data_IF_522981046646
#
_entry.id   IF_522981046646
#
_cell.length_a   1.000
_cell.length_b   1.000
_cell.length_c   1.000
_cell.angle_alpha   90.00
_cell.angle_beta   90.00
_cell.angle_gamma   90.00
#
_symmetry.space_group_name_H-M   'P 1'
#
loop_
_entity.id
_entity.type
_entity.pdbx_description
1 polymer ?
#
# COMPACT_ATOMS: atom_id res chain seq x y z
N UNK A 1 71.96 19.12 0.11
CA UNK A 1 70.90 19.46 1.71
C UNK A 1 69.84 19.73 0.93
N UNK A 2 68.67 18.61 1.45
CA UNK A 2 67.41 18.72 1.13
C UNK A 2 67.18 18.41 2.56
N UNK A 3 66.19 19.55 3.44
CA UNK A 3 65.71 19.25 4.31
C UNK A 3 64.11 18.64 4.50
N UNK A 4 63.87 17.68 4.60
CA UNK A 4 62.50 16.90 5.01
C UNK A 4 61.49 17.32 5.72
N UNK A 5 60.70 18.42 5.42
CA UNK A 5 59.59 18.99 6.44
C UNK A 5 58.49 17.45 6.32
N UNK A 6 59.25 17.55 7.81
CA UNK A 6 57.79 16.52 8.74
C UNK A 6 56.56 16.88 8.98
N UNK A 7 55.48 16.69 8.33
CA UNK A 7 53.83 16.91 8.50
C UNK A 7 53.77 16.56 9.62
N UNK A 8 53.09 16.93 10.58
CA UNK A 8 52.44 16.27 11.80
C UNK A 8 51.33 15.48 11.60
N UNK A 9 51.43 14.28 12.52
CA UNK A 9 49.89 13.84 11.81
C UNK A 9 48.37 14.31 12.17
N UNK A 10 47.80 14.66 11.31
CA UNK A 10 46.09 15.45 11.86
C UNK A 10 45.56 14.76 13.11
N UNK A 11 45.22 15.42 13.81
CA UNK A 11 44.79 15.22 15.10
C UNK A 11 42.90 15.41 14.85
N UNK A 12 42.63 14.68 14.17
CA UNK A 12 41.07 14.14 14.51
C UNK A 12 40.67 14.40 16.13
N UNK A 13 40.20 14.60 16.75
CA UNK A 13 39.50 14.63 18.27
C UNK A 13 37.94 13.34 18.04
N UNK A 14 39.09 12.85 18.51
CA UNK A 14 38.50 11.30 18.94
C UNK A 14 37.35 11.68 20.34
N UNK A 15 35.89 11.94 20.05
CA UNK A 15 35.40 12.03 21.45
C UNK A 15 35.15 10.36 22.21
N UNK A 16 36.19 10.71 23.06
CA UNK A 16 36.21 9.62 23.99
C UNK A 16 34.40 9.59 24.78
N UNK A 17 34.84 7.94 24.10
CA UNK A 17 33.36 7.27 24.90
C UNK A 17 33.49 6.30 25.83
N UNK A 18 34.64 6.72 26.76
CA UNK A 18 35.00 6.17 28.41
C UNK A 18 34.77 7.45 29.13
N UNK A 19 33.90 6.93 30.25
CA UNK A 19 33.79 7.04 31.57
C UNK A 19 32.59 8.11 31.55
N UNK A 20 31.28 7.32 31.82
CA UNK A 20 30.14 7.48 32.65
C UNK A 20 29.65 6.43 33.20
N UNK A 21 30.57 5.60 34.01
CA UNK A 21 30.09 4.51 35.29
C UNK A 21 29.29 5.09 36.50
N UNK A 22 28.43 5.33 35.99
CA UNK A 22 26.91 5.91 37.09
C UNK A 22 26.90 4.29 37.92
N UNK A 23 26.91 4.42 39.23
CA UNK A 23 27.04 3.27 40.09
C UNK A 23 25.57 2.62 39.99
N UNK A 24 26.14 1.08 40.15
CA UNK A 24 25.33 0.25 40.28
C UNK A 24 24.38 0.79 41.54
N UNK A 25 23.10 0.96 41.60
CA UNK A 25 22.70 1.02 42.80
C UNK A 25 21.87 0.18 42.71
N UNK A 26 21.56 -1.03 43.60
CA UNK A 26 20.21 -1.86 43.52
C UNK A 26 18.83 -1.63 44.24
N UNK A 27 18.55 -0.85 43.00
CA UNK A 27 17.19 -0.49 43.07
C UNK A 27 16.15 -1.71 42.53
N UNK A 28 15.46 -2.09 43.86
CA UNK A 28 14.82 -2.94 43.44
C UNK A 28 13.33 -2.17 42.59
N UNK A 29 12.78 -3.20 41.63
CA UNK A 29 11.86 -2.16 41.18
C UNK A 29 10.63 -2.02 41.91
N UNK A 30 10.03 -1.31 42.45
CA UNK A 30 8.85 -1.15 43.37
C UNK A 30 8.00 -1.13 42.50
N UNK A 31 7.11 -2.26 42.96
CA UNK A 31 6.26 -2.69 42.60
C UNK A 31 4.92 -1.49 42.07
N UNK A 32 5.11 -0.99 40.76
CA UNK A 32 3.66 -0.87 39.83
C UNK A 32 3.02 -1.49 40.01
N UNK A 33 1.96 -1.58 41.06
CA UNK A 33 0.81 -2.56 41.47
C UNK A 33 0.09 -1.76 39.61
N UNK A 34 -0.15 -3.18 39.08
CA UNK A 34 -1.24 -2.98 37.76
C UNK A 34 -2.32 -2.90 38.65
N UNK A 35 -3.43 -2.21 38.02
CA UNK A 35 -4.59 -2.41 38.56
C UNK A 35 -5.02 -3.67 38.18
N UNK A 36 -5.09 -4.30 39.49
CA UNK A 36 -5.93 -5.74 39.78
C UNK A 36 -7.37 -5.38 39.25
N UNK A 37 -7.88 -5.46 38.10
CA UNK A 37 -9.07 -5.65 37.67
C UNK A 37 -9.40 -6.48 37.69
N UNK A 38 -10.58 -6.93 38.34
CA UNK A 38 -11.08 -8.47 38.85
C UNK A 38 -11.79 -8.92 37.77
N UNK A 39 -10.72 -9.46 36.91
CA UNK A 39 -11.24 -10.75 35.79
C UNK A 39 -11.44 -11.76 36.04
N UNK A 40 -13.15 -11.99 36.86
CA UNK A 40 -13.44 -13.39 37.25
C UNK A 40 -14.49 -13.20 35.93
N UNK A 41 -13.66 -14.09 35.05
CA UNK A 41 -14.59 -15.44 34.10
C UNK A 41 -13.47 -16.04 33.35
N UNK A 42 -13.24 -17.84 33.15
CA UNK A 42 -12.64 -18.48 32.29
C UNK A 42 -11.15 -17.97 31.98
N UNK A 43 -9.75 -18.36 33.15
CA UNK A 43 -8.70 -18.61 32.88
C UNK A 43 -8.23 -19.94 31.96
N UNK A 44 -9.26 -19.83 30.56
CA UNK A 44 -8.52 -20.29 29.97
C UNK A 44 -6.82 -20.21 29.28
N UNK A 45 -6.01 -20.66 28.93
CA UNK A 45 -4.67 -20.32 28.39
C UNK A 45 -5.13 -20.13 27.43
N UNK A 46 -4.68 -18.94 26.72
CA UNK A 46 -4.36 -18.24 25.24
C UNK A 46 -3.84 -19.25 24.36
N UNK A 47 -5.01 -19.57 23.55
CA UNK A 47 -4.60 -20.06 22.09
C UNK A 47 -3.96 -19.25 20.92
N UNK A 48 -2.92 -19.64 21.00
CA UNK A 48 -2.33 -19.03 19.17
C UNK A 48 -2.31 -19.48 18.03
N UNK A 49 -2.70 -18.95 17.13
CA UNK A 49 -2.37 -19.46 15.18
C UNK A 49 -0.86 -19.08 14.99
N UNK A 50 -0.23 -19.33 14.42
CA UNK A 50 0.72 -18.92 13.93
C UNK A 50 1.12 -19.54 12.50
N UNK A 51 1.56 -18.33 11.78
CA UNK A 51 1.46 -18.62 9.99
C UNK A 51 2.56 -18.39 9.57
N UNK A 52 3.29 -19.03 9.43
CA UNK A 52 4.99 -18.60 8.72
C UNK A 52 4.37 -18.68 6.61
N UNK A 53 4.68 -17.12 6.56
CA UNK A 53 4.24 -17.31 4.83
C UNK A 53 5.04 -17.42 4.01
N UNK A 54 6.42 -17.77 4.63
CA UNK A 54 7.43 -17.71 3.64
C UNK A 54 7.32 -19.80 3.36
N UNK A 55 7.37 -20.49 4.57
CA UNK A 55 7.60 -21.59 4.78
C UNK A 55 6.28 -22.35 4.19
N UNK A 56 4.76 -21.63 4.83
CA UNK A 56 3.78 -22.35 4.78
C UNK A 56 3.40 -23.05 5.98
N UNK A 57 4.62 -22.77 7.02
CA UNK A 57 4.30 -23.77 7.87
C UNK A 57 3.51 -22.87 9.34
N UNK A 58 2.60 -23.97 9.85
CA UNK A 58 1.23 -23.32 10.76
C UNK A 58 1.47 -23.75 11.85
N UNK A 59 1.40 -23.40 13.00
CA UNK A 59 1.24 -23.98 14.37
C UNK A 59 0.18 -22.98 15.01
N UNK A 60 -0.75 -24.31 15.75
CA UNK A 60 -1.75 -23.80 16.65
C UNK A 60 -1.68 -24.42 18.36
N UNK A 61 -1.30 -23.54 19.15
CA UNK A 61 -1.06 -24.32 20.72
C UNK A 61 -1.59 -23.64 21.65
N UNK A 62 -1.43 -24.18 22.67
CA UNK A 62 -2.01 -23.71 23.97
C UNK A 62 -0.62 -23.90 24.99
N UNK A 63 0.14 -24.20 24.94
CA UNK A 63 1.27 -24.72 25.41
C UNK A 63 2.94 -23.67 25.38
N UNK A 64 2.99 -23.16 26.04
CA UNK A 64 4.36 -21.96 26.14
C UNK A 64 5.47 -22.65 27.30
N UNK A 65 6.63 -22.56 27.52
CA UNK A 65 6.83 -21.60 26.08
C UNK A 65 6.91 -22.40 24.95
N UNK A 66 6.58 -21.53 23.29
CA UNK A 66 6.63 -21.74 22.29
C UNK A 66 8.07 -21.10 21.79
N UNK A 67 8.96 -21.84 20.97
CA UNK A 67 10.28 -21.70 20.19
C UNK A 67 10.48 -21.91 18.89
N UNK A 68 10.20 -21.06 18.61
CA UNK A 68 10.37 -20.75 17.02
C UNK A 68 11.93 -20.34 16.51
N UNK A 69 12.49 -21.22 15.67
CA UNK A 69 13.91 -21.50 14.98
C UNK A 69 13.98 -21.86 13.91
N UNK A 70 15.17 -22.18 13.48
CA UNK A 70 15.52 -22.65 12.08
C UNK A 70 16.24 -24.17 12.47
N UNK A 71 15.54 -24.88 11.84
CA UNK A 71 15.54 -26.47 12.29
C UNK A 71 14.62 -27.31 12.73
N UNK A 72 14.87 -28.76 12.55
CA UNK A 72 13.83 -29.00 13.00
C UNK A 72 13.59 -29.30 14.31
N UNK A 73 14.64 -28.87 15.66
CA UNK A 73 14.03 -29.34 16.72
C UNK A 73 13.11 -28.40 18.08
N UNK A 74 12.64 -27.30 16.86
CA UNK A 74 11.41 -25.88 17.60
C UNK A 74 10.43 -26.28 16.97
N UNK A 75 9.39 -25.91 18.20
CA UNK A 75 7.83 -26.22 17.89
C UNK A 75 7.51 -25.34 16.62
N UNK A 76 8.03 -24.44 16.31
CA UNK A 76 7.72 -23.63 15.09
C UNK A 76 9.01 -23.64 13.95
N UNK A 77 9.71 -24.83 13.36
CA UNK A 77 10.66 -25.37 12.07
C UNK A 77 10.33 -24.11 10.98
N UNK A 78 11.03 -23.09 11.03
CA UNK A 78 11.33 -22.38 10.16
C UNK A 78 12.13 -22.68 9.42
N UNK A 79 12.08 -22.59 7.96
CA UNK A 79 12.46 -23.24 7.07
C UNK A 79 13.43 -22.13 5.91
N UNK A 80 14.33 -21.71 5.68
CA UNK A 80 14.90 -21.10 4.85
C UNK A 80 16.37 -20.25 4.46
N UNK A 81 16.55 -19.59 3.99
CA UNK A 81 18.44 -18.46 4.22
C UNK A 81 18.39 -18.25 5.75
N UNK A 82 18.94 -18.83 6.51
CA UNK A 82 19.38 -18.18 7.75
C UNK A 82 20.16 -19.50 8.11
N UNK A 83 20.63 -18.79 10.03
CA UNK A 83 21.42 -19.36 10.76
C UNK A 83 20.67 -20.75 11.64
N UNK A 84 21.04 -21.52 11.01
CA UNK A 84 20.72 -22.73 12.38
C UNK A 84 20.65 -22.07 13.46
N UNK A 85 19.44 -22.12 14.45
CA UNK A 85 19.63 -21.82 15.92
C UNK A 85 18.02 -21.23 16.54
N UNK A 86 17.89 -21.06 17.20
CA UNK A 86 16.82 -20.33 18.35
C UNK A 86 16.33 -18.93 17.77
N UNK A 87 15.41 -19.23 16.78
CA UNK A 87 15.02 -17.17 16.57
C UNK A 87 14.78 -16.68 17.49
N UNK A 88 13.42 -16.93 18.29
CA UNK A 88 12.31 -15.81 19.29
C UNK A 88 11.69 -17.28 19.95
N UNK A 89 10.91 -16.74 21.13
CA UNK A 89 10.57 -17.91 22.17
C UNK A 89 9.28 -16.67 22.81
N UNK A 90 8.20 -17.54 22.29
CA UNK A 90 6.27 -16.72 23.09
C UNK A 90 6.62 -17.58 24.65
N UNK A 91 6.37 -16.74 25.28
CA UNK A 91 5.96 -16.72 27.11
C UNK A 91 5.12 -16.10 27.31
N UNK A 92 4.26 -17.22 28.17
CA UNK A 92 2.72 -16.42 28.32
C UNK A 92 3.04 -16.20 30.12
N UNK A 93 2.64 -14.87 30.59
CA UNK A 93 2.82 -14.27 32.02
C UNK A 93 1.26 -13.74 32.46
N UNK A 94 0.54 -14.37 33.31
CA UNK A 94 -0.30 -14.03 33.69
C UNK A 94 -1.51 -13.84 32.56
N UNK A 95 -1.38 -14.56 31.49
CA UNK A 95 -2.51 -14.61 29.59
C UNK A 95 -1.95 -13.81 28.99
N UNK A 96 -0.83 -13.02 29.32
CA UNK A 96 0.08 -12.27 28.27
C UNK A 96 1.01 -12.74 27.87
N UNK A 97 0.54 -12.73 26.52
CA UNK A 97 1.44 -12.82 25.25
C UNK A 97 2.78 -12.25 24.92
N UNK A 98 3.80 -12.76 25.13
CA UNK A 98 4.85 -11.94 24.72
C UNK A 98 6.27 -12.71 24.20
N UNK A 99 6.66 -12.42 23.17
CA UNK A 99 7.26 -12.73 22.07
C UNK A 99 9.05 -11.94 22.34
N UNK A 100 10.08 -13.20 22.41
CA UNK A 100 11.40 -12.05 22.65
C UNK A 100 12.27 -12.72 22.08
N UNK A 101 13.55 -11.80 21.16
CA UNK A 101 14.18 -12.27 20.16
C UNK A 101 15.65 -13.24 21.04
N UNK A 102 15.65 -14.49 20.97
CA UNK A 102 16.67 -14.92 21.86
C UNK A 102 18.05 -15.05 20.83
N UNK A 103 17.82 -14.59 19.48
CA UNK A 103 19.47 -14.40 18.96
C UNK A 103 19.68 -13.23 18.41
N UNK A 104 20.34 -12.54 18.80
CA UNK A 104 20.64 -10.92 18.34
C UNK A 104 21.24 -10.63 17.09
N UNK A 105 21.96 -12.22 16.24
CA UNK A 105 22.23 -12.44 14.76
C UNK A 105 20.56 -12.31 13.66
N UNK A 106 19.72 -12.64 14.63
CA UNK A 106 18.23 -12.59 13.94
C UNK A 106 17.94 -11.29 13.69
N UNK A 107 17.47 -10.54 12.85
CA UNK A 107 16.25 -9.64 12.49
C UNK A 107 14.69 -9.67 13.15
N UNK A 108 14.81 -8.88 14.14
CA UNK A 108 13.07 -8.96 14.62
C UNK A 108 12.42 -7.48 14.47
N UNK A 109 11.36 -7.86 13.78
CA UNK A 109 10.49 -6.58 13.66
C UNK A 109 9.27 -6.70 13.84
N UNK A 110 8.70 -5.96 14.24
CA UNK A 110 6.87 -6.15 14.65
C UNK A 110 7.15 -4.50 13.73
N UNK A 111 5.99 -4.87 12.94
CA UNK A 111 4.92 -3.38 12.36
C UNK A 111 6.10 -2.48 11.61
N UNK A 112 7.36 -3.50 11.30
CA UNK A 112 8.33 -2.35 10.29
C UNK A 112 9.11 -2.34 12.07
N UNK A 113 9.27 -2.12 12.71
CA UNK A 113 10.03 -1.16 14.05
C UNK A 113 10.99 -2.93 14.63
N UNK A 114 11.86 -2.81 14.64
CA UNK A 114 13.05 -2.85 15.01
C UNK A 114 12.86 -3.50 16.74
N UNK A 115 12.69 -4.65 17.28
CA UNK A 115 12.28 -4.81 18.78
C UNK A 115 13.18 -6.40 18.78
N UNK A 116 13.45 -6.07 20.53
CA UNK A 116 13.83 -7.30 20.76
C UNK A 116 13.13 -8.02 21.84
N UNK A 117 11.72 -7.42 22.56
CA UNK A 117 10.90 -7.83 22.87
C UNK A 117 9.20 -7.33 22.72
N UNK A 118 8.26 -7.94 21.91
CA UNK A 118 6.98 -7.36 21.50
C UNK A 118 5.75 -8.06 22.53
N UNK A 119 4.88 -7.30 23.10
CA UNK A 119 3.79 -7.58 23.37
C UNK A 119 3.00 -7.73 22.40
N UNK A 120 1.87 -9.28 22.03
CA UNK A 120 0.84 -9.87 21.38
C UNK A 120 -0.04 -9.90 21.79
N UNK A 121 -0.80 -8.38 21.18
CA UNK A 121 -2.38 -7.93 21.64
C UNK A 121 -3.01 -7.86 21.16
N UNK A 122 -3.07 -8.51 19.88
CA UNK A 122 -4.05 -9.15 18.55
C UNK A 122 -3.20 -10.11 17.94
N UNK A 123 -4.03 -9.40 16.40
CA UNK A 123 -3.46 -9.80 15.01
C UNK A 123 -2.42 -9.25 14.76
N UNK A 124 -1.07 -10.03 14.69
CA UNK A 124 0.06 -9.03 14.01
C UNK A 124 0.81 -9.78 13.31
N UNK A 125 1.54 -8.71 12.45
CA UNK A 125 2.69 -9.56 11.38
C UNK A 125 3.83 -9.33 11.98
N UNK A 126 4.80 -10.37 12.51
CA UNK A 126 6.32 -9.99 13.11
C UNK A 126 7.04 -10.75 12.17
N UNK A 127 8.32 -10.22 11.92
CA UNK A 127 9.63 -10.25 10.65
C UNK A 127 10.27 -10.85 11.69
N UNK A 128 10.79 -12.48 11.55
CA UNK A 128 12.37 -13.04 12.08
C UNK A 128 12.97 -13.56 10.88
N UNK A 129 14.13 -12.42 10.66
CA UNK A 129 14.91 -12.86 9.14
C UNK A 129 14.24 -12.44 8.43
N UNK A 130 14.13 -13.93 7.48
CA UNK A 130 13.70 -13.33 6.25
C UNK A 130 11.55 -13.79 6.01
N UNK A 131 11.64 -14.65 7.60
CA UNK A 131 10.74 -14.95 7.43
C UNK A 131 9.49 -13.62 8.02
N UNK A 132 8.06 -14.11 7.08
CA UNK A 132 6.88 -13.20 8.02
C UNK A 132 6.37 -14.09 8.47
N UNK A 133 5.93 -13.76 10.13
CA UNK A 133 5.16 -14.71 10.89
C UNK A 133 3.69 -13.71 10.84
N UNK A 134 2.63 -14.19 10.45
CA UNK A 134 1.56 -13.63 11.02
C UNK A 134 0.96 -14.47 12.22
N UNK A 135 0.40 -13.80 13.50
CA UNK A 135 -0.30 -14.26 14.81
C UNK A 135 -1.68 -13.81 14.84
N UNK A 136 -2.48 -14.72 14.79
CA UNK A 136 -3.98 -14.72 15.04
C UNK A 136 -4.41 -15.55 16.41
N UNK A 137 -4.96 -14.77 16.96
CA UNK A 137 -6.11 -14.78 18.70
C UNK A 137 -6.84 -15.51 18.65
N UNK A 138 -7.25 -16.17 17.75
CA UNK A 138 -8.12 -17.05 17.42
C UNK A 138 -8.95 -17.88 19.04
N UNK A 139 -9.37 -16.84 19.78
CA UNK A 139 -10.48 -16.88 20.82
C UNK A 139 -11.01 -18.63 20.27
N UNK A 140 -10.27 -19.72 21.20
CA UNK A 140 -11.23 -20.82 21.62
C UNK A 140 -12.19 -21.24 21.65
N UNK A 141 -12.71 -20.38 21.42
CA UNK A 141 -15.14 -20.44 21.37
C UNK A 141 -15.26 -20.97 19.75
N UNK A 142 -14.81 -22.56 19.56
CA UNK A 142 -15.47 -23.50 18.74
C UNK A 142 -15.94 -23.13 17.09
N UNK A 143 -14.43 -23.26 16.55
CA UNK A 143 -14.17 -23.78 15.30
C UNK A 143 -14.18 -24.92 15.10
N UNK A 144 -14.94 -25.89 15.75
CA UNK A 144 -15.16 -27.16 15.49
C UNK A 144 -15.64 -26.97 13.57
N UNK A 145 -14.31 -27.49 12.92
CA UNK A 145 -14.60 -26.70 11.71
C UNK A 145 -15.79 -27.57 11.11
N UNK A 146 -17.49 -26.51 11.32
CA UNK A 146 -18.47 -26.98 10.49
C UNK A 146 -18.41 -26.27 9.43
N UNK A 147 -18.07 -27.09 8.05
CA UNK A 147 -17.73 -26.10 6.87
C UNK A 147 -19.01 -25.27 6.42
N UNK A 148 -18.23 -24.15 5.68
CA UNK A 148 -18.84 -22.99 5.91
C UNK A 148 -20.68 -22.77 5.28
N UNK A 149 -21.81 -22.83 5.79
CA UNK A 149 -22.98 -22.63 5.69
C UNK A 149 -23.32 -22.14 4.20
N UNK A 150 -22.77 -20.76 4.58
CA UNK A 150 -22.94 -19.90 3.18
C UNK A 150 -22.44 -20.82 2.19
N UNK A 151 -21.51 -21.18 1.98
CA UNK A 151 -20.59 -21.80 0.67
C UNK A 151 -21.62 -23.46 0.61
N UNK A 152 -22.02 -23.69 1.60
CA UNK A 152 -23.63 -24.72 0.82
C UNK A 152 -24.71 -24.76 0.25
N UNK A 153 -25.29 -23.28 0.42
CA UNK A 153 -26.24 -22.59 -0.21
C UNK A 153 -26.21 -22.13 -1.43
N UNK A 154 -24.45 -21.45 -1.76
CA UNK A 154 -24.13 -21.56 -2.85
C UNK A 154 -23.75 -22.48 -4.08
N UNK A 155 -23.61 -23.66 -3.42
CA UNK A 155 -23.08 -25.27 -4.11
C UNK A 155 -24.30 -25.44 -4.68
N UNK A 156 -25.56 -25.28 -3.91
CA UNK A 156 -26.82 -25.61 -4.39
C UNK A 156 -27.33 -24.68 -5.30
N UNK A 157 -27.11 -23.59 -5.25
CA UNK A 157 -27.56 -22.51 -6.53
C UNK A 157 -27.01 -23.05 -7.53
N UNK A 158 -25.91 -22.95 -7.70
CA UNK A 158 -24.58 -23.33 -8.38
C UNK A 158 -25.41 -24.35 -8.91
N UNK A 159 -25.68 -25.87 -8.40
CA UNK A 159 -26.44 -26.93 -8.55
C UNK A 159 -27.55 -26.84 -9.70
N UNK A 160 -28.11 -26.51 -8.98
CA UNK A 160 -29.86 -25.64 -9.10
C UNK A 160 -29.83 -25.28 -10.80
N UNK A 161 -28.59 -24.20 -10.58
CA UNK A 161 -28.57 -22.99 -11.92
C UNK A 161 -28.07 -24.34 -13.18
N UNK A 162 -27.06 -24.95 -12.73
CA UNK A 162 -26.34 -26.36 -14.01
C UNK A 162 -27.62 -27.03 -14.25
N UNK A 163 -28.06 -27.60 -13.41
CA UNK A 163 -29.46 -28.39 -13.83
C UNK A 163 -30.51 -27.70 -14.82
N UNK A 164 -30.91 -26.55 -14.66
CA UNK A 164 -31.73 -25.83 -15.49
C UNK A 164 -30.89 -25.47 -16.48
N UNK A 165 -29.69 -25.20 -16.74
CA UNK A 165 -29.00 -25.18 -18.13
C UNK A 165 -28.90 -26.17 -18.85
N UNK A 166 -28.40 -27.25 -18.25
CA UNK A 166 -28.52 -28.74 -18.79
C UNK A 166 -29.85 -29.41 -19.74
N UNK A 167 -30.94 -28.90 -18.87
CA UNK A 167 -32.34 -29.21 -19.44
C UNK A 167 -32.72 -28.66 -20.15
N UNK A 168 -32.44 -27.40 -20.43
CA UNK A 168 -32.39 -26.01 -21.51
C UNK A 168 -31.69 -26.37 -22.77
N UNK A 169 -30.37 -26.82 -22.63
CA UNK A 169 -29.65 -27.56 -23.63
C UNK A 169 -29.98 -29.01 -23.90
N UNK A 170 -30.35 -29.77 -23.09
CA UNK A 170 -30.93 -31.03 -23.94
C UNK A 170 -32.43 -30.47 -24.47
N UNK A 171 -33.20 -29.83 -24.26
CA UNK A 171 -34.44 -29.43 -25.45
C UNK A 171 -34.10 -28.68 -26.75
N UNK A 172 -33.28 -28.10 -26.71
CA UNK A 172 -32.44 -27.32 -27.82
C UNK A 172 -32.10 -28.59 -28.82
N UNK A 173 -31.31 -29.50 -28.05
CA UNK A 173 -30.65 -30.09 -28.90
C UNK A 173 -31.71 -31.65 -29.68
N UNK A 174 -33.02 -31.90 -28.55
CA UNK A 174 -34.28 -32.14 -29.08
C UNK A 174 -34.91 -31.36 -29.98
N UNK A 175 -35.46 -30.34 -30.17
CA UNK A 175 -35.90 -29.22 -30.86
C UNK A 175 -34.96 -28.84 -32.40
N UNK A 176 -33.80 -28.82 -32.23
CA UNK A 176 -32.97 -29.53 -33.84
C UNK A 176 -33.32 -30.35 -34.65
N UNK A 177 -33.60 -31.56 -33.88
CA UNK A 177 -33.95 -32.63 -33.99
C UNK A 177 -34.83 -32.69 -35.58
N UNK A 178 -36.15 -32.59 -34.91
CA UNK A 178 -36.88 -32.41 -35.31
C UNK A 178 -37.32 -31.61 -36.25
N UNK A 179 -36.47 -30.21 -36.40
CA UNK A 179 -36.16 -29.30 -37.88
C UNK A 179 -35.47 -30.14 -39.33
N UNK A 180 -34.92 -31.40 -38.87
CA UNK A 180 -33.69 -31.80 -40.35
C UNK A 180 -34.62 -32.92 -41.15
N UNK A 181 -35.75 -33.23 -40.21
CA UNK A 181 -37.07 -34.42 -40.62
C UNK A 181 -37.61 -34.22 -42.27
N UNK A 182 -37.46 -32.70 -42.66
CA UNK A 182 -38.36 -32.15 -43.47
C UNK A 182 -37.34 -32.17 -45.00
N UNK A 183 -36.54 -32.69 -45.37
CA UNK A 183 -36.27 -32.67 -46.76
C UNK A 183 -36.53 -33.73 -47.53
N UNK A 184 -37.67 -33.12 -48.27
CA UNK A 184 -38.24 -34.20 -49.32
C UNK A 184 -37.30 -35.04 -50.52
N UNK A 185 -37.61 -36.45 -50.90
CA UNK A 185 -37.47 -37.74 -51.63
C UNK A 185 -37.03 -37.05 -52.39
N UNK A 186 -36.37 -37.22 -53.42
CA UNK A 186 -35.64 -37.38 -54.65
C UNK A 186 -35.10 -38.49 -55.15
N UNK A 187 -35.30 -39.31 -55.66
CA UNK A 187 -34.37 -40.47 -56.14
C UNK A 187 -34.13 -39.88 -57.42
N UNK A 188 -32.78 -40.70 -57.90
CA UNK A 188 -32.50 -41.83 -58.41
C UNK A 188 -31.21 -43.09 -58.56
N UNK A 189 -31.57 -44.59 -58.36
CA UNK A 189 -30.77 -45.57 -59.83
C UNK A 189 -29.36 -45.83 -59.35
N UNK A 190 -29.27 -46.44 -58.73
CA UNK A 190 -28.93 -48.09 -58.81
C UNK A 190 -27.32 -47.93 -60.09
N UNK A 191 -26.57 -48.70 -59.47
CA UNK A 191 -25.61 -49.55 -60.41
C UNK A 191 -24.24 -49.52 -59.71
N UNK A 192 -23.75 -50.56 -59.00
CA UNK A 192 -23.07 -51.65 -59.55
C UNK A 192 -22.54 -51.92 -60.35
N UNK A 193 -20.85 -51.91 -60.69
CA UNK A 193 -20.13 -53.36 -59.74
C UNK A 193 -18.41 -52.94 -60.13
N UNK A 194 -17.70 -53.22 -58.36
CA UNK A 194 -16.63 -54.46 -58.43
C UNK A 194 -16.42 -55.33 -59.95
N UNK A 195 -14.99 -55.94 -60.29
CA UNK A 195 -13.79 -56.24 -59.66
C UNK A 195 -12.71 -56.02 -60.57
N UNK A 196 -11.72 -56.11 -60.16
CA UNK A 196 -10.46 -57.36 -60.95
C UNK A 196 -9.08 -56.92 -61.15
N UNK A 197 -7.96 -56.87 -60.18
CA UNK A 197 -6.55 -58.01 -60.29
C UNK A 197 -5.78 -57.69 -61.76
N UNK A 198 -5.18 -57.23 -61.51
CA UNK A 198 -3.36 -58.05 -61.90
C UNK A 198 -1.95 -57.30 -62.07
N UNK A 199 -0.81 -56.85 -61.45
CA UNK A 199 0.86 -57.54 -61.89
C UNK A 199 1.13 -56.67 -62.91
N UNK A 200 2.20 -56.69 -62.92
CA UNK A 200 3.21 -55.46 -62.91
C UNK A 200 4.55 -55.50 -63.85
N UNK A 201 5.46 -55.13 -64.48
CA UNK A 201 6.17 -53.93 -63.98
C UNK A 201 7.15 -53.70 -65.44
N UNK A 202 8.09 -52.30 -65.85
CA UNK A 202 9.60 -52.94 -65.31
C UNK A 202 10.17 -51.37 -65.34
N UNK A 203 11.24 -51.34 -65.11
CA UNK A 203 12.40 -50.69 -64.33
C UNK A 203 13.09 -50.08 -65.75
N UNK A 204 14.24 -49.31 -65.83
CA UNK A 204 15.49 -49.33 -65.49
C UNK A 204 15.99 -47.88 -65.12
N UNK A 205 17.64 -48.10 -64.24
CA UNK A 205 18.92 -47.96 -64.69
C UNK A 205 19.71 -46.73 -64.26
N UNK A 206 20.68 -46.20 -64.19
CA UNK A 206 21.43 -46.46 -62.84
C UNK A 206 21.97 -45.47 -62.73
N UNK A 207 23.65 -45.47 -61.48
CA UNK A 207 24.28 -46.33 -61.80
C UNK A 207 26.18 -45.69 -61.02
N UNK A 208 25.99 -46.26 -60.09
CA UNK A 208 27.23 -46.42 -59.41
C UNK A 208 28.06 -45.22 -58.78
N UNK A 209 28.96 -45.39 -57.53
CA UNK A 209 29.69 -46.06 -57.21
C UNK A 209 30.31 -46.15 -55.24
N UNK A 210 30.22 -47.65 -55.00
CA UNK A 210 30.81 -47.29 -53.30
C UNK A 210 32.29 -47.68 -53.40
N UNK A 211 33.44 -47.66 -52.30
CA UNK A 211 33.23 -48.93 -51.55
C UNK A 211 33.80 -48.87 -50.03
N UNK A 212 33.51 -49.82 -49.15
CA UNK A 212 33.18 -50.24 -47.83
C UNK A 212 35.10 -49.39 -47.28
N UNK A 213 34.49 -49.79 -45.70
CA UNK A 213 35.21 -49.92 -44.79
C UNK A 213 34.83 -50.30 -42.88
N UNK A 214 34.88 -50.91 -42.69
CA UNK A 214 34.36 -51.57 -41.43
C UNK A 214 34.75 -50.78 -40.05
N UNK A 215 34.35 -50.22 -38.89
CA UNK A 215 34.43 -50.85 -37.67
C UNK A 215 34.21 -49.71 -36.63
N UNK A 216 33.57 -50.24 -35.88
CA UNK A 216 33.07 -50.33 -34.50
C UNK A 216 33.41 -49.36 -33.39
N UNK A 217 32.24 -49.42 -32.37
CA UNK A 217 32.31 -48.63 -30.66
C UNK A 217 31.92 -46.64 -30.50
N UNK A 218 31.24 -47.32 -30.35
CA UNK A 218 30.15 -46.30 -28.99
C UNK A 218 30.64 -44.61 -28.92
N UNK A 219 29.33 -44.06 -27.98
CA UNK A 219 29.34 -42.99 -26.96
C UNK A 219 29.48 -41.77 -27.39
N UNK A 220 28.69 -40.70 -26.45
CA UNK A 220 28.70 -39.78 -26.00
C UNK A 220 27.96 -38.70 -26.91
N UNK A 221 26.87 -38.00 -27.22
CA UNK A 221 26.13 -36.82 -27.66
C UNK A 221 26.46 -35.99 -26.81
N UNK A 222 27.48 -34.40 -27.98
CA UNK A 222 27.63 -33.80 -27.42
C UNK A 222 26.54 -32.28 -27.87
N UNK A 223 25.77 -31.66 -26.57
CA UNK A 223 25.69 -30.37 -26.44
C UNK A 223 25.57 -29.70 -27.57
N UNK A 224 24.19 -29.28 -27.65
CA UNK A 224 23.97 -28.10 -28.67
C UNK A 224 22.80 -26.44 -27.52
N UNK A 225 23.61 -25.33 -28.05
CA UNK A 225 22.77 -24.26 -27.56
C UNK A 225 22.44 -23.79 -28.56
N UNK A 226 21.59 -23.18 -28.20
CA UNK A 226 20.44 -22.20 -29.84
C UNK A 226 20.69 -21.11 -29.24
N UNK A 227 20.97 -20.03 -30.11
CA UNK A 227 20.95 -18.76 -29.97
C UNK A 227 20.06 -18.17 -30.14
N UNK A 228 19.92 -16.68 -30.08
CA UNK A 228 18.60 -16.08 -30.53
C UNK A 228 19.38 -14.66 -30.72
N UNK A 229 18.67 -14.70 -32.07
CA UNK A 229 18.24 -13.66 -33.06
C UNK A 229 18.67 -12.00 -32.29
N UNK A 230 19.65 -11.62 -33.15
CA UNK A 230 19.08 -9.96 -33.41
C UNK A 230 17.76 -9.21 -33.38
N UNK A 231 17.50 -8.24 -32.94
CA UNK A 231 16.37 -7.23 -33.01
C UNK A 231 17.00 -6.13 -33.21
N UNK A 232 16.49 -5.29 -34.09
CA UNK A 232 16.71 -4.09 -34.84
C UNK A 232 16.61 -3.04 -34.22
N UNK A 233 17.24 -1.77 -33.63
CA UNK A 233 16.90 -0.34 -33.63
C UNK A 233 16.10 0.67 -34.32
N UNK A 234 15.32 1.46 -33.96
CA UNK A 234 15.32 2.92 -34.42
C UNK A 234 15.68 4.00 -33.69
N UNK A 235 16.23 4.70 -34.06
CA UNK A 235 16.58 6.06 -33.63
C UNK A 235 15.80 7.17 -33.18
N UNK A 236 16.16 7.87 -31.97
CA UNK A 236 15.81 9.35 -31.77
C UNK A 236 14.71 10.19 -32.03
N UNK A 237 14.27 10.71 -31.16
CA UNK A 237 13.56 11.65 -31.39
C UNK A 237 14.25 12.75 -30.29
N UNK A 238 15.07 13.59 -30.70
CA UNK A 238 15.64 15.13 -30.11
C UNK A 238 14.72 15.83 -29.93
N UNK A 239 14.19 16.80 -28.61
CA UNK A 239 13.38 17.44 -28.36
C UNK A 239 14.29 18.54 -27.50
N UNK A 240 15.50 19.33 -27.97
CA UNK A 240 15.67 20.91 -27.05
C UNK A 240 14.31 21.29 -27.12
N UNK A 241 14.42 21.84 -25.75
CA UNK A 241 13.56 22.76 -25.09
C UNK A 241 14.64 23.81 -24.45
N UNK A 242 14.98 24.76 -25.01
CA UNK A 242 15.81 26.16 -24.76
C UNK A 242 15.21 27.02 -23.52
N UNK A 243 15.17 27.00 -22.62
CA UNK A 243 14.90 27.67 -21.64
C UNK A 243 15.14 29.38 -21.61
N UNK A 244 14.91 30.49 -22.41
CA UNK A 244 14.75 31.80 -22.19
C UNK A 244 15.31 32.17 -20.76
N UNK A 245 16.16 32.95 -20.37
CA UNK A 245 16.51 33.68 -19.13
C UNK A 245 15.29 34.61 -18.79
N UNK A 246 14.84 34.46 -17.15
CA UNK A 246 14.03 36.18 -16.81
C UNK A 246 15.15 36.59 -17.00
N UNK A 247 14.79 38.12 -17.23
CA UNK A 247 14.77 39.31 -17.42
C UNK A 247 15.05 40.35 -16.04
N UNK A 248 16.14 41.30 -15.30
CA UNK A 248 16.09 41.53 -13.78
C UNK A 248 14.71 42.94 -13.90
N UNK A 249 14.44 42.33 -12.87
CA UNK A 249 13.64 43.35 -11.94
C UNK A 249 14.52 44.36 -11.40
N UNK A 250 14.99 45.77 -11.36
CA UNK A 250 14.79 46.89 -10.51
C UNK A 250 13.87 47.28 -10.11
N UNK A 251 13.98 47.86 -8.82
CA UNK A 251 13.13 48.72 -8.36
C UNK A 251 12.80 49.97 -8.58
N UNK A 252 11.70 51.07 -8.33
CA UNK A 252 11.95 52.17 -8.25
C UNK A 252 10.82 52.34 -7.99
N UNK A 253 11.01 53.23 -6.35
CA UNK A 253 10.23 54.33 -5.68
C UNK A 253 8.97 55.46 -6.44
N UNK A 254 8.14 55.30 -5.28
CA UNK A 254 7.47 56.84 -4.70
C UNK A 254 6.72 57.60 -5.91
N UNK A 255 5.35 57.78 -6.11
CA UNK A 255 4.70 59.26 -5.93
C UNK A 255 3.51 59.05 -6.55
N UNK A 256 2.54 60.17 -5.93
CA UNK A 256 1.46 60.94 -6.07
C UNK A 256 0.18 60.65 -6.74
N UNK A 257 -0.85 61.24 -6.12
CA UNK A 257 -2.24 61.30 -6.59
C UNK A 257 -1.97 62.71 -6.91
N UNK A 258 -3.00 63.21 -8.24
CA UNK A 258 -4.07 63.72 -8.03
C UNK A 258 -5.50 64.00 -8.64
N UNK A 259 -6.82 63.55 -8.53
CA UNK A 259 -7.81 64.43 -8.58
C UNK A 259 -9.15 64.03 -9.92
N UNK A 260 -10.22 64.17 -9.84
CA UNK A 260 -11.57 64.29 -10.62
C UNK A 260 -11.92 64.25 -11.79
N UNK A 261 -12.83 62.54 -11.94
CA UNK A 261 -14.25 63.29 -12.52
C UNK A 261 -14.65 62.46 -14.09
N UNK A 262 -15.79 62.31 -14.27
CA UNK A 262 -16.95 61.00 -13.96
C UNK A 262 -17.60 60.13 -15.43
N UNK A 263 -18.25 59.93 -15.13
CA UNK A 263 -19.33 58.93 -15.63
C UNK A 263 -19.00 58.03 -16.70
N UNK A 264 -18.81 56.45 -16.55
CA UNK A 264 -20.03 55.80 -17.55
C UNK A 264 -20.21 54.31 -16.55
N UNK A 265 -21.22 54.17 -16.09
CA UNK A 265 -21.93 52.84 -15.03
C UNK A 265 -20.89 51.72 -15.74
N UNK A 266 -20.29 50.40 -15.46
CA UNK A 266 -20.41 48.85 -15.32
C UNK A 266 -21.60 48.34 -14.65
N UNK A 267 -21.98 47.56 -15.15
CA UNK A 267 -23.37 46.76 -14.34
C UNK A 267 -22.15 45.81 -13.43
N UNK A 268 -23.41 46.24 -12.21
CA UNK A 268 -23.13 45.78 -10.59
C UNK A 268 -22.90 43.66 -10.94
N UNK A 269 -22.00 43.59 -10.93
CA UNK A 269 -21.37 42.08 -10.65
C UNK A 269 -21.76 42.56 -9.12
N UNK A 270 -22.36 41.61 -8.16
CA UNK A 270 -22.02 41.75 -6.66
C UNK A 270 -20.88 40.83 -6.24
N UNK A 271 -20.06 41.35 -6.35
CA UNK A 271 -18.47 41.43 -5.48
C UNK A 271 -19.20 41.02 -4.11
N UNK A 272 -19.55 40.01 -3.45
CA UNK A 272 -19.37 39.68 -2.44
C UNK A 272 -18.12 39.68 -2.17
N UNK A 273 -18.32 41.16 -1.08
CA UNK A 273 -16.50 41.10 -0.27
C UNK A 273 -16.74 40.05 0.91
N UNK A 274 -15.62 39.28 0.78
CA UNK A 274 -15.74 37.96 1.83
C UNK A 274 -15.77 38.53 3.27
N UNK A 275 -17.27 38.08 3.87
CA UNK A 275 -17.54 38.64 5.12
C UNK A 275 -16.74 38.08 6.10
N UNK A 276 -15.64 39.34 6.55
CA UNK A 276 -14.88 39.56 7.64
C UNK A 276 -15.21 38.70 8.95
N UNK A 277 -16.53 38.42 9.20
CA UNK A 277 -16.81 37.44 10.03
C UNK A 277 -16.48 35.86 10.07
N UNK A 278 -16.80 35.50 9.02
CA UNK A 278 -16.00 34.13 9.00
C UNK A 278 -14.67 34.11 9.11
N UNK A 279 -13.94 34.51 8.84
CA UNK A 279 -12.27 35.01 8.66
C UNK A 279 -12.36 34.82 9.98
N UNK A 280 -13.24 34.93 10.80
CA UNK A 280 -12.56 34.86 12.52
C UNK A 280 -13.10 34.07 13.12
N UNK A 281 -13.78 33.16 12.81
CA UNK A 281 -14.01 31.71 13.50
C UNK A 281 -12.34 30.89 13.54
N UNK A 282 -11.66 30.87 12.90
CA UNK A 282 -10.15 29.79 13.61
C UNK A 282 -9.54 30.95 14.51
N UNK A 283 -10.05 32.37 14.76
CA UNK A 283 -8.93 33.11 15.44
C UNK A 283 -9.80 33.06 16.96
N UNK A 284 -11.68 33.03 17.52
CA UNK A 284 -12.15 32.22 17.99
C UNK A 284 -12.24 31.28 18.79
N UNK A 285 -11.84 30.13 17.79
CA UNK A 285 -11.28 28.94 18.55
C UNK A 285 -9.85 29.05 18.79
N UNK A 286 -8.89 30.03 18.30
CA UNK A 286 -7.18 29.77 18.97
C UNK A 286 -7.47 30.62 19.97
N UNK A 287 -8.66 31.67 20.40
CA UNK A 287 -8.89 32.10 21.51
C UNK A 287 -9.18 31.40 22.52
N UNK A 288 -9.97 30.83 21.87
CA UNK A 288 -10.93 29.51 23.44
C UNK A 288 -9.65 28.46 23.64
N UNK A 289 -8.47 27.66 22.92
CA UNK A 289 -7.17 27.52 22.88
C UNK A 289 -6.51 27.75 24.09
N UNK A 290 -6.51 29.02 24.07
CA UNK A 290 -5.46 29.66 24.55
C UNK A 290 -5.89 30.38 25.86
N UNK A 291 -7.49 30.06 26.20
CA UNK A 291 -7.98 30.02 27.31
C UNK A 291 -8.56 31.67 27.63
N UNK A 292 -8.37 32.11 26.40
CA UNK A 292 -9.22 33.98 26.75
C UNK A 292 -10.40 34.08 26.60
N UNK A 293 -11.23 32.92 26.42
CA UNK A 293 -12.76 32.72 26.63
C UNK A 293 -12.99 32.65 28.12
N UNK A 294 -13.49 33.31 28.84
CA UNK A 294 -13.70 33.43 30.62
C UNK A 294 -14.92 32.78 30.78
N UNK A 295 -15.91 32.20 30.05
CA UNK A 295 -16.58 30.98 30.30
C UNK A 295 -17.40 30.75 29.01
N UNK A 296 -18.01 29.73 29.22
CA UNK A 296 -18.92 28.57 28.12
C UNK A 296 -19.49 29.83 27.49
N UNK A 297 -20.25 30.05 28.59
CA UNK A 297 -21.85 31.09 28.21
C UNK A 297 -21.48 32.65 27.78
N UNK A 298 -20.69 33.26 27.94
CA UNK A 298 -20.35 34.33 27.08
C UNK A 298 -19.48 34.14 25.55
N UNK A 299 -19.07 32.61 25.45
CA UNK A 299 -18.84 32.58 24.33
C UNK A 299 -20.12 31.87 23.23
N UNK A 300 -21.57 31.53 23.61
CA UNK A 300 -22.51 30.74 22.79
C UNK A 300 -22.63 31.73 21.98
N UNK A 301 -22.90 32.85 21.94
CA UNK A 301 -23.32 33.77 21.01
C UNK A 301 -22.69 34.02 19.63
N UNK A 302 -21.50 34.23 20.10
CA UNK A 302 -20.28 34.30 19.13
C UNK A 302 -20.08 33.19 18.27
N UNK A 303 -20.35 32.03 18.61
CA UNK A 303 -20.73 30.60 17.98
C UNK A 303 -21.47 30.16 17.61
N UNK A 304 -22.64 30.45 17.68
CA UNK A 304 -23.84 30.78 17.01
C UNK A 304 -23.88 31.23 15.90
N UNK A 305 -23.25 32.51 15.88
CA UNK A 305 -23.25 33.34 14.81
C UNK A 305 -22.17 32.71 13.82
N UNK A 306 -20.90 32.36 14.78
CA UNK A 306 -19.90 31.39 13.78
C UNK A 306 -20.49 30.09 12.88
N UNK A 307 -21.38 29.64 13.36
CA UNK A 307 -22.26 28.32 13.05
C UNK A 307 -23.17 28.87 11.76
N UNK A 308 -23.89 29.82 11.82
CA UNK A 308 -24.75 30.34 10.94
C UNK A 308 -23.94 30.63 9.95
N UNK A 309 -22.58 31.20 9.81
CA UNK A 309 -21.53 31.99 9.38
C UNK A 309 -21.40 30.43 7.96
N UNK A 310 -20.92 29.58 9.46
CA UNK A 310 -20.20 28.28 8.21
C UNK A 310 -21.46 27.60 7.30
N UNK A 311 -22.08 27.81 8.08
CA UNK A 311 -23.63 27.12 7.30
C UNK A 311 -23.67 28.05 5.79
N UNK A 312 -23.79 29.64 5.67
CA UNK A 312 -23.37 29.66 4.71
C UNK A 312 -22.53 29.72 3.74
N UNK A 313 -21.33 29.54 4.28
CA UNK A 313 -19.76 28.84 3.33
C UNK A 313 -20.07 27.40 2.87
N UNK A 314 -21.15 26.55 3.78
CA UNK A 314 -21.17 25.52 3.37
C UNK A 314 -21.92 25.47 1.68
N UNK A 315 -22.13 26.25 1.41
CA UNK A 315 -22.99 26.30 -0.18
C UNK A 315 -22.27 27.06 -0.72
N UNK A 316 -20.95 27.44 -0.46
CA UNK A 316 -19.95 27.63 -1.93
C UNK A 316 -19.45 26.26 -2.44
N UNK A 317 -19.08 26.98 -3.84
CA UNK A 317 -18.59 25.95 -4.96
C UNK A 317 -17.37 25.53 -4.97
N UNK A 318 -16.02 25.93 -3.65
CA UNK A 318 -15.52 25.32 -3.69
C UNK A 318 -15.01 23.98 -2.27
N UNK A 319 -14.73 23.03 -2.86
CA UNK A 319 -14.63 21.76 -1.93
C UNK A 319 -13.46 22.14 -0.52
N UNK A 320 -12.63 22.86 -0.82
CA UNK A 320 -11.56 23.53 -0.18
C UNK A 320 -12.41 24.31 1.32
N UNK A 321 -13.07 25.03 0.77
CA UNK A 321 -13.64 26.07 1.35
C UNK A 321 -14.78 25.15 2.62
N UNK A 322 -15.87 24.08 1.38
CA UNK A 322 -16.56 23.54 2.04
C UNK A 322 -15.97 22.80 3.45
N UNK A 323 -14.36 22.63 3.23
CA UNK A 323 -13.58 21.38 4.21
C UNK A 323 -13.20 22.12 4.84
N UNK A 324 -12.44 23.84 4.46
CA UNK A 324 -12.80 24.28 5.96
C UNK A 324 -13.73 24.63 6.70
N UNK A 325 -14.77 24.87 6.40
CA UNK A 325 -16.16 25.70 7.05
C UNK A 325 -16.53 23.95 8.14
N UNK A 326 -16.41 22.83 7.38
CA UNK A 326 -16.28 21.73 8.27
C UNK A 326 -15.39 21.30 9.45
N UNK A 327 -14.06 21.56 9.68
CA UNK A 327 -12.71 21.81 10.44
C UNK A 327 -13.38 22.97 11.23
N UNK A 328 -13.50 24.18 11.09
CA UNK A 328 -14.24 24.79 11.74
C UNK A 328 -15.54 24.91 13.19
N UNK A 329 -16.33 24.29 12.13
CA UNK A 329 -17.49 23.31 13.00
C UNK A 329 -17.16 22.22 13.64
N UNK A 330 -16.35 21.80 13.41
CA UNK A 330 -15.74 20.24 14.37
C UNK A 330 -15.47 20.90 15.68
N UNK A 331 -14.31 21.39 15.67
CA UNK A 331 -13.53 22.20 16.26
C UNK A 331 -14.33 22.90 17.40
N UNK A 332 -15.54 23.68 16.45
CA UNK A 332 -16.21 24.74 17.55
C UNK A 332 -17.41 23.57 18.55
N UNK A 333 -17.78 22.69 17.74
CA UNK A 333 -18.62 21.39 18.43
C UNK A 333 -18.02 21.01 19.72
N UNK A 334 -16.33 20.81 19.36
CA UNK A 334 -15.96 19.92 20.49
C UNK A 334 -15.47 20.93 21.44
N UNK A 335 -15.58 22.70 21.33
CA UNK A 335 -15.14 23.68 22.14
C UNK A 335 -16.47 23.57 22.95
N UNK A 336 -17.94 23.48 22.32
CA UNK A 336 -19.30 23.39 22.91
C UNK A 336 -19.23 22.06 24.00
N UNK A 337 -18.42 21.41 24.75
CA UNK A 337 -18.14 19.52 24.84
C UNK A 337 -19.09 18.62 24.51
N UNK A 338 -19.68 18.85 23.39
CA UNK A 338 -20.77 18.06 22.65
C UNK A 338 -19.45 16.43 22.16
N UNK A 339 -19.93 15.53 23.17
CA UNK A 339 -19.41 14.21 23.10
C UNK A 339 -18.84 13.79 21.50
N UNK A 340 -19.95 14.30 20.09
CA UNK A 340 -19.35 13.91 19.08
C UNK A 340 -20.00 15.04 18.30
N UNK A 341 -19.69 14.50 16.93
CA UNK A 341 -20.38 16.02 15.93
C UNK A 341 -22.18 16.21 16.26
N UNK A 342 -22.52 17.21 15.92
CA UNK A 342 -24.35 17.21 16.05
C UNK A 342 -24.41 16.61 14.86
N UNK A 343 -26.25 16.41 14.93
CA UNK A 343 -26.81 16.00 13.86
C UNK A 343 -26.98 16.40 12.42
N UNK A 344 -26.15 17.83 12.54
CA UNK A 344 -25.92 18.47 11.68
C UNK A 344 -24.68 18.13 11.66
N UNK A 345 -24.02 18.27 11.73
CA UNK A 345 -22.28 17.90 11.39
C UNK A 345 -22.05 16.55 11.23
N UNK A 346 -22.87 15.43 11.51
CA UNK A 346 -22.84 14.72 10.68
C UNK A 346 -23.23 14.63 9.02
N UNK A 347 -24.52 15.13 9.12
CA UNK A 347 -24.95 15.45 7.48
C UNK A 347 -24.37 16.21 6.53
N UNK A 348 -23.64 17.09 7.07
CA UNK A 348 -22.05 18.14 6.52
C UNK A 348 -21.24 16.99 6.33
N UNK A 349 -20.72 16.01 7.31
CA UNK A 349 -19.68 15.45 7.14
C UNK A 349 -19.64 14.36 6.01
N UNK A 350 -21.04 13.81 6.22
CA UNK A 350 -21.91 13.05 4.75
C UNK A 350 -21.58 13.19 3.82
N UNK A 351 -21.85 14.72 3.03
CA UNK A 351 -22.19 14.79 2.55
C UNK A 351 -20.71 15.69 1.51
N UNK A 352 -20.10 16.33 2.34
CA UNK A 352 -18.56 16.68 2.29
C UNK A 352 -17.81 15.13 1.80
N UNK A 353 -18.00 13.98 2.67
CA UNK A 353 -17.26 12.92 2.19
C UNK A 353 -17.57 12.77 1.19
N UNK A 354 -18.93 12.45 0.67
CA UNK A 354 -19.02 11.94 -0.73
C UNK A 354 -18.92 13.11 -2.11
N UNK A 355 -18.29 14.14 -1.55
CA UNK A 355 -18.16 14.90 -2.85
C UNK A 355 -16.61 14.99 -2.61
N UNK A 356 -16.01 14.59 -1.59
CA UNK A 356 -14.61 14.22 -1.74
C UNK A 356 -14.07 12.74 -2.67
N UNK A 357 -15.34 11.99 -2.33
CA UNK A 357 -15.23 11.07 -3.25
C UNK A 357 -15.06 11.10 -4.59
N UNK A 358 -16.04 11.66 -4.75
CA UNK A 358 -16.14 12.21 -6.23
C UNK A 358 -15.15 12.81 -6.71
N UNK A 359 -14.88 13.56 -6.18
CA UNK A 359 -13.52 14.64 -6.28
C UNK A 359 -12.39 13.59 -6.70
N UNK A 360 -12.09 12.79 -5.33
CA UNK A 360 -10.88 12.12 -5.82
C UNK A 360 -10.88 11.06 -7.08
N UNK A 361 -12.31 10.23 -7.37
CA UNK A 361 -12.29 9.63 -8.49
C UNK A 361 -12.11 10.07 -9.67
N UNK A 362 -12.52 11.38 -10.04
CA UNK A 362 -12.51 12.26 -11.15
C UNK A 362 -10.56 12.99 -11.23
N UNK A 363 -10.05 12.41 -10.07
CA UNK A 363 -8.88 12.76 -10.18
C UNK A 363 -7.70 11.76 -10.51
N UNK A 364 -8.62 10.47 -9.63
CA UNK A 364 -7.54 8.97 -10.39
C UNK A 364 -7.95 8.95 -11.67
N UNK A 365 -9.36 9.26 -12.43
CA UNK A 365 -9.30 9.28 -13.74
C UNK A 365 -8.59 10.27 -15.21
N UNK A 366 -7.90 11.51 -14.31
CA UNK A 366 -7.13 11.97 -14.70
C UNK A 366 -5.50 11.78 -14.52
N UNK A 367 -4.97 10.64 -13.62
CA UNK A 367 -3.81 10.07 -13.50
C UNK A 367 -2.92 10.97 -12.58
N UNK A 368 -3.97 11.59 -11.67
CA UNK A 368 -3.33 12.54 -10.87
C UNK A 368 -3.29 12.24 -9.65
N UNK A 369 -2.63 10.77 -9.38
CA UNK A 369 -2.39 10.23 -8.18
C UNK A 369 -2.25 10.75 -6.58
N UNK A 370 -1.19 11.38 -6.77
CA UNK A 370 -1.14 12.59 -5.41
C UNK A 370 -2.32 12.86 -5.39
N UNK A 371 -3.37 14.09 -5.82
CA UNK A 371 -4.34 14.43 -5.23
C UNK A 371 -5.30 13.85 -5.51
N UNK A 372 -5.75 12.24 -6.08
CA UNK A 372 -6.51 11.15 -5.73
C UNK A 372 -6.28 10.89 -4.39
N UNK A 373 -5.32 10.49 -3.91
CA UNK A 373 -4.47 10.07 -2.39
C UNK A 373 -5.32 11.26 -1.63
N UNK A 374 -4.58 11.93 -1.79
CA UNK A 374 -4.53 13.37 -0.96
C UNK A 374 -6.30 13.11 -0.55
N UNK A 375 -7.01 13.42 -1.63
CA UNK A 375 -8.75 13.24 -1.89
C UNK A 375 -9.13 12.11 -0.67
N UNK A 376 -8.81 11.31 -1.33
CA UNK A 376 -9.39 9.66 -0.36
C UNK A 376 -8.98 9.69 1.20
N UNK A 377 -8.03 10.28 1.29
CA UNK A 377 -7.38 10.28 2.85
C UNK A 377 -7.88 11.13 3.39
N UNK A 378 -8.58 12.38 3.08
CA UNK A 378 -9.72 13.33 3.55
C UNK A 378 -10.35 12.87 3.80
N UNK A 379 -11.49 11.84 2.41
CA UNK A 379 -12.95 11.04 3.01
C UNK A 379 -12.51 10.40 3.59
N UNK A 380 -11.43 9.24 4.29
CA UNK A 380 -11.39 8.67 5.51
C UNK A 380 -11.59 9.05 6.37
N UNK A 381 -10.31 10.16 6.53
CA UNK A 381 -10.62 10.95 7.96
C UNK A 381 -12.13 11.64 8.35
N UNK A 382 -13.12 11.89 7.53
CA UNK A 382 -14.38 11.98 7.67
C UNK A 382 -15.01 10.76 8.26
N UNK A 383 -14.28 9.87 8.22
CA UNK A 383 -15.24 8.52 8.58
C UNK A 383 -15.66 7.72 7.19
N UNK A 384 -15.35 8.34 6.32
CA UNK A 384 -16.57 7.52 4.74
C UNK A 384 -15.44 6.24 4.41
N UNK A 385 -16.43 4.96 5.07
CA UNK A 385 -15.78 3.89 4.68
C UNK A 385 -15.60 3.41 2.84
N UNK A 386 -15.29 3.93 2.03
CA UNK A 386 -14.69 3.58 0.55
C UNK A 386 -13.81 2.38 0.70
N UNK A 387 -13.96 1.37 0.49
CA UNK A 387 -13.09 0.27 -0.24
C UNK A 387 -12.51 1.19 -0.92
N UNK A 388 -12.68 0.97 -2.12
CA UNK A 388 -12.08 1.77 -3.44
C UNK A 388 -10.72 2.67 -2.63
N UNK A 389 -11.09 3.79 -2.00
CA UNK A 389 -10.45 4.99 -1.66
C UNK A 389 -9.48 4.18 -0.19
N UNK A 390 -9.17 3.21 -0.11
CA UNK A 390 -8.85 2.48 1.28
C UNK A 390 -7.39 1.57 -0.27
N UNK A 391 -7.94 1.10 -1.27
CA UNK A 391 -7.38 -0.51 -1.72
C UNK A 391 -6.10 0.82 -2.80
N UNK A 392 -6.99 1.85 -3.23
CA UNK A 392 -5.84 3.29 -3.91
C UNK A 392 -4.68 3.58 -3.31
N UNK A 393 -5.06 3.85 -1.68
CA UNK A 393 -3.82 4.65 -1.04
C UNK A 393 -2.85 3.69 -0.83
N UNK A 394 -3.89 2.12 -0.39
CA UNK A 394 -2.11 1.19 -0.09
C UNK A 394 -1.63 0.49 -1.35
N UNK A 395 -2.36 0.90 -2.96
CA UNK A 395 -1.66 0.60 -4.21
C UNK A 395 -0.31 1.50 -4.19
N UNK A 396 -1.02 2.97 -3.44
CA UNK A 396 -0.01 3.80 -4.29
C UNK A 396 1.44 3.92 -3.54
N UNK A 397 1.03 3.40 -1.77
CA UNK A 397 1.79 3.40 -0.96
C UNK A 397 2.96 1.77 -0.85
N UNK A 398 2.69 1.02 -1.45
CA UNK A 398 3.23 -0.05 -1.71
C UNK A 398 4.17 0.10 -3.81
N UNK A 399 3.28 0.73 -4.26
CA UNK A 399 4.37 1.53 -5.66
C UNK A 399 5.33 2.07 -4.69
N UNK A 400 5.32 3.24 -4.28
CA UNK A 400 6.53 4.01 -3.62
C UNK A 400 6.92 3.59 -2.91
N UNK A 401 6.76 2.74 -2.14
CA UNK A 401 8.22 1.85 -1.24
C UNK A 401 8.85 1.08 -2.25
N UNK A 402 8.15 0.77 -2.99
CA UNK A 402 8.81 -0.40 -4.01
C UNK A 402 9.99 0.28 -5.27
N UNK A 403 9.40 1.70 -5.60
CA UNK A 403 9.78 2.26 -6.28
C UNK A 403 11.37 3.09 -5.47
N UNK A 404 11.10 3.42 -3.97
CA UNK A 404 12.13 3.96 -3.41
C UNK A 404 13.16 2.78 -2.80
N UNK A 405 12.91 1.74 -2.71
CA UNK A 405 13.45 0.50 -2.90
C UNK A 405 14.47 0.28 -4.15
N UNK A 406 13.70 0.24 -5.16
CA UNK A 406 14.57 0.72 -6.13
C UNK A 406 15.65 1.60 -6.25
N UNK A 407 14.95 2.79 -6.13
CA UNK A 407 16.15 4.05 -6.29
C UNK A 407 17.49 3.61 -5.14
N UNK A 408 17.16 2.95 -3.54
CA UNK A 408 18.10 2.66 -2.92
C UNK A 408 19.04 1.97 -3.29
N UNK A 409 18.50 0.79 -4.07
CA UNK A 409 19.85 0.25 -4.09
C UNK A 409 20.74 0.29 -5.16
N UNK A 410 20.15 1.45 -6.23
CA UNK A 410 20.79 1.90 -7.28
C UNK A 410 22.07 3.48 -6.85
N UNK A 411 21.41 3.82 -5.50
CA UNK A 411 22.23 4.96 -5.04
C UNK A 411 23.61 5.30 -5.18
N UNK A 412 24.43 4.15 -5.43
CA UNK A 412 26.02 3.93 -5.83
C UNK A 412 26.29 3.52 -6.94
N UNK A 413 25.33 2.92 -7.41
CA UNK A 413 26.08 2.51 -9.11
C UNK A 413 25.34 3.10 -10.04
N UNK A 414 24.39 3.66 -9.68
CA UNK A 414 23.42 4.79 -10.72
C UNK A 414 22.96 6.04 -10.30
N UNK A 415 23.63 6.74 -9.32
CA UNK A 415 22.78 7.96 -8.91
C UNK A 415 22.24 8.83 -9.76
N UNK A 416 22.05 8.54 -11.01
CA UNK A 416 21.15 9.51 -11.55
C UNK A 416 19.96 8.68 -12.38
N UNK A 417 19.84 8.04 -11.98
CA UNK A 417 18.16 6.91 -12.14
C UNK A 417 18.02 6.47 -10.94
N UNK A 418 18.56 6.30 -9.74
CA UNK A 418 18.28 6.24 -8.36
C UNK A 418 17.41 7.63 -8.13
N UNK A 419 17.63 8.68 -8.21
CA UNK A 419 17.12 10.09 -8.71
C UNK A 419 15.73 10.20 -9.42
N UNK A 420 15.54 9.84 -10.08
CA UNK A 420 14.62 9.43 -11.18
C UNK A 420 13.40 8.82 -10.48
N UNK A 421 13.60 7.86 -9.75
CA UNK A 421 12.78 6.91 -8.74
C UNK A 421 12.33 7.84 -7.55
N UNK A 422 13.38 8.31 -7.11
CA UNK A 422 12.76 9.05 -5.79
C UNK A 422 11.80 10.78 -6.05
N UNK A 423 12.17 10.71 -7.27
CA UNK A 423 11.45 12.01 -8.06
C UNK A 423 9.83 11.35 -8.45
N UNK A 424 10.05 10.26 -9.09
CA UNK A 424 8.10 9.66 -9.03
C UNK A 424 7.91 9.14 -7.77
N UNK A 425 8.47 8.76 -6.40
CA UNK A 425 7.63 9.02 -5.42
C UNK A 425 7.31 10.14 -4.87
N UNK A 426 8.15 11.23 -5.08
CA UNK A 426 7.72 12.24 -4.56
C UNK A 426 5.74 13.27 -5.27
N UNK A 427 6.04 12.39 -6.62
CA UNK A 427 5.10 13.11 -7.37
C UNK A 427 3.99 11.96 -7.24
N UNK A 428 3.98 11.03 -6.84
CA UNK A 428 2.64 10.02 -6.71
C UNK A 428 2.02 10.35 -4.96
N UNK A 429 3.13 10.10 -3.85
CA UNK A 429 2.52 10.17 -2.73
C UNK A 429 2.43 11.56 -2.25
N UNK A 430 1.24 12.43 -1.13
CA UNK A 430 1.76 13.87 -0.81
C UNK A 430 2.65 13.57 0.14
N UNK A 431 2.84 14.83 0.60
CA UNK A 431 3.86 15.53 1.46
C UNK A 431 4.12 14.58 2.71
N UNK A 432 2.53 14.59 3.52
CA UNK A 432 2.48 13.73 4.84
C UNK A 432 3.09 12.19 4.87
N UNK A 433 2.88 11.87 3.66
CA UNK A 433 3.33 10.19 3.67
C UNK A 433 4.82 9.90 3.90
N UNK A 434 4.87 8.83 4.78
CA UNK A 434 6.30 8.28 5.15
C UNK A 434 7.18 8.32 3.56
N UNK A 435 6.67 7.71 2.65
CA UNK A 435 7.69 7.41 1.49
C UNK A 435 8.15 9.13 0.74
N UNK A 436 7.15 9.58 0.83
CA UNK A 436 7.56 11.12 0.27
C UNK A 436 8.63 11.65 1.59
N UNK A 437 8.73 11.23 2.58
CA UNK A 437 9.54 12.20 3.70
C UNK A 437 10.79 11.34 2.81
N UNK A 438 10.98 10.00 3.19
CA UNK A 438 11.97 9.28 2.75
C UNK A 438 12.72 9.49 1.39
N UNK A 439 11.55 9.75 0.22
CA UNK A 439 12.29 10.04 -0.83
C UNK A 439 12.84 11.49 -0.97
N UNK A 440 12.41 12.24 -0.37
CA UNK A 440 12.70 13.90 -0.43
C UNK A 440 13.96 13.81 0.11
N UNK A 441 14.28 13.11 1.70
CA UNK A 441 15.58 12.82 1.97
C UNK A 441 16.82 12.47 1.31
N UNK A 442 16.27 11.52 0.29
CA UNK A 442 17.14 10.93 -0.31
C UNK A 442 17.54 11.33 -1.30
N UNK A 443 16.77 12.40 -1.84
CA UNK A 443 17.20 12.89 -3.07
C UNK A 443 18.12 14.77 -2.57
N UNK A 444 17.80 14.73 -1.10
CA UNK A 444 18.61 15.75 -1.09
C UNK A 444 20.26 15.46 -0.32
N UNK A 445 20.25 14.13 0.05
CA UNK A 445 21.74 13.22 0.47
C UNK A 445 22.29 13.19 -1.32
N UNK A 446 21.77 12.70 -2.24
CA UNK A 446 22.55 12.84 -3.65
C UNK A 446 23.26 13.96 -3.62
N UNK A 447 22.62 15.02 -3.62
CA UNK A 447 22.90 16.62 -3.99
C UNK A 447 24.55 16.99 -3.80
N UNK A 448 25.39 16.21 -2.28
CA UNK A 448 26.36 16.31 -2.43
C UNK A 448 27.11 15.68 -3.33
N UNK A 449 26.78 14.80 -3.63
CA UNK A 449 27.54 13.42 -4.47
C UNK A 449 28.26 13.85 -5.96
N UNK A 450 28.00 14.81 -6.19
CA UNK A 450 28.62 15.79 -7.49
C UNK A 450 30.20 16.48 -6.51
N UNK A 451 30.89 15.64 -6.59
CA UNK A 451 32.20 16.13 -5.75
C UNK A 451 33.36 15.46 -7.19
#
# INVERSE_FOLDING_TARGET
MSEKEHYPPDKTPVFGLDELEAPLTDAQPTGREFPEENAGTDNAPPCISLHDKLSGVSLVTDTFPVEIGNGRRFDMALRGPGPDGLYARIESHNGVLTIERCNPQVFMAADTVEVSRYLLTGPTSLQLGDHLIAFDFDSAKGSVATPPRKRRRWLLLVAVVSLIIGALLIRLLLVADEAESRVSVVSPETQSSEPEVKRPPPLPDGERAQPDVDQTVTASSGERVPEPETAAVPSAISLFFMATPPSPITPAATASVPTSTPVRAPIKSPTKKPVEGAVNSPELVARYRRGELVSFEAARPELKDALSAIRSYYDSETLDQRLAAWEALSIAEQAMGLEGPSVRGEQIRESLGESLLQAARKKEQAEEDRQAYTLFSKALDLGQNSEEGRLLIITLDEEAARLYRFGYRLKYSDPSTARQYWVKVTNQVPTQSEWYQKASMALNDTKGIRG
#
